data_IF_816805562061
#
_entry.id   IF_816805562061
#
_cell.length_a   1.000
_cell.length_b   1.000
_cell.length_c   1.000
_cell.angle_alpha   90.00
_cell.angle_beta   90.00
_cell.angle_gamma   90.00
#
_symmetry.space_group_name_H-M   'P 1'
#
loop_
_entity.id
_entity.type
_entity.pdbx_description
1 polymer ?
2 non-polymer ?
3 non-polymer ?
4 water ?
#
# COMPACT_ATOMS: atom_id res chain seq x y z
N UNK A 1 7.79 -32.81 -2.27
CA UNK A 1 8.86 -32.23 -3.13
C UNK A 1 8.30 -31.01 -3.87
N UNK A 2 8.63 -29.79 -3.39
CA UNK A 2 8.06 -28.51 -3.90
C UNK A 2 9.15 -27.43 -4.00
N UNK A 3 9.03 -26.56 -5.00
CA UNK A 3 9.85 -25.34 -5.15
C UNK A 3 8.96 -24.11 -4.90
N UNK A 4 9.44 -23.19 -4.06
CA UNK A 4 8.74 -21.91 -3.76
C UNK A 4 8.64 -21.07 -5.06
N UNK A 5 7.43 -20.60 -5.35
CA UNK A 5 7.18 -19.67 -6.46
C UNK A 5 6.46 -18.41 -5.96
N UNK A 6 6.08 -17.53 -6.87
CA UNK A 6 5.32 -16.30 -6.54
C UNK A 6 4.46 -15.94 -7.74
N UNK A 7 3.38 -15.18 -7.55
CA UNK A 7 2.56 -14.72 -8.66
C UNK A 7 3.28 -13.72 -9.59
N UNK A 8 3.16 -13.92 -10.89
CA UNK A 8 3.77 -13.07 -11.94
C UNK A 8 2.72 -12.68 -12.96
N UNK A 9 2.44 -11.38 -13.21
CA UNK A 9 3.03 -10.26 -12.46
C UNK A 9 2.55 -10.27 -11.00
N UNK A 10 3.14 -9.40 -10.18
CA UNK A 10 2.88 -9.35 -8.70
C UNK A 10 2.19 -8.03 -8.38
N UNK A 11 0.84 -8.05 -8.23
CA UNK A 11 0.14 -6.82 -7.91
C UNK A 11 0.54 -6.28 -6.54
N UNK A 12 0.49 -4.99 -6.38
CA UNK A 12 0.78 -4.25 -5.13
C UNK A 12 -0.31 -3.21 -4.96
N UNK A 13 -0.72 -2.99 -3.71
CA UNK A 13 -1.92 -2.21 -3.39
C UNK A 13 -1.56 -1.20 -2.32
N UNK A 14 -1.90 0.04 -2.55
CA UNK A 14 -1.73 1.12 -1.56
C UNK A 14 -3.08 1.70 -1.26
N UNK A 15 -3.42 1.77 0.01
CA UNK A 15 -4.74 2.34 0.41
C UNK A 15 -4.56 3.79 0.83
N UNK A 16 -5.49 4.63 0.42
CA UNK A 16 -5.45 6.06 0.82
C UNK A 16 -6.87 6.61 0.76
N UNK A 17 -7.14 7.57 1.63
CA UNK A 17 -8.41 8.31 1.63
C UNK A 17 -8.58 9.13 0.35
N UNK A 18 -9.76 9.13 -0.24
CA UNK A 18 -10.09 9.91 -1.45
C UNK A 18 -9.67 11.39 -1.28
N UNK A 19 -9.70 11.95 -0.08
CA UNK A 19 -9.33 13.39 0.10
C UNK A 19 -7.87 13.64 -0.30
N UNK A 20 -7.04 12.60 -0.32
CA UNK A 20 -5.62 12.75 -0.70
C UNK A 20 -5.45 12.74 -2.21
N UNK A 21 -6.46 12.36 -3.00
CA UNK A 21 -6.24 12.14 -4.44
C UNK A 21 -5.84 13.44 -5.13
N UNK A 22 -6.50 14.57 -4.86
CA UNK A 22 -6.17 15.86 -5.52
C UNK A 22 -4.68 16.16 -5.34
N UNK A 23 -4.14 15.98 -4.13
CA UNK A 23 -2.70 16.27 -3.84
C UNK A 23 -1.77 15.40 -4.65
N UNK A 24 -2.10 14.12 -4.75
CA UNK A 24 -1.30 13.13 -5.49
C UNK A 24 -1.28 13.53 -6.98
N UNK A 25 -2.46 13.84 -7.55
CA UNK A 25 -2.58 14.20 -8.98
C UNK A 25 -1.81 15.50 -9.25
N UNK A 26 -1.89 16.46 -8.32
CA UNK A 26 -1.19 17.75 -8.54
C UNK A 26 0.33 17.55 -8.54
N UNK A 27 0.86 16.74 -7.61
CA UNK A 27 2.31 16.47 -7.42
C UNK A 27 2.79 15.46 -8.49
N UNK A 28 1.88 14.66 -9.05
CA UNK A 28 2.23 13.52 -9.91
C UNK A 28 2.85 12.36 -9.17
N UNK A 29 2.66 12.27 -7.85
CA UNK A 29 3.33 11.24 -7.05
C UNK A 29 2.71 11.19 -5.66
N UNK A 30 2.89 10.03 -5.06
CA UNK A 30 2.72 9.84 -3.60
C UNK A 30 4.09 10.03 -2.95
N UNK A 31 4.20 10.88 -1.96
CA UNK A 31 5.43 11.14 -1.19
C UNK A 31 5.42 10.31 0.09
N UNK A 32 6.59 9.76 0.43
CA UNK A 32 6.79 9.07 1.70
C UNK A 32 6.46 10.04 2.83
N UNK A 33 6.02 9.49 3.95
CA UNK A 33 5.70 10.27 5.18
C UNK A 33 6.79 11.28 5.50
N UNK A 34 8.05 10.89 5.43
CA UNK A 34 9.21 11.74 5.84
C UNK A 34 9.57 12.78 4.77
N UNK A 35 8.91 12.76 3.62
CA UNK A 35 9.15 13.74 2.53
C UNK A 35 8.08 14.84 2.57
N UNK A 36 7.36 15.04 3.69
CA UNK A 36 6.41 16.17 3.85
C UNK A 36 5.36 16.08 2.74
N UNK A 37 4.55 15.00 2.72
CA UNK A 37 3.58 14.83 1.64
C UNK A 37 2.46 15.85 1.81
N UNK A 38 1.78 16.22 0.70
CA UNK A 38 0.62 17.09 0.75
C UNK A 38 -0.61 16.31 1.21
N UNK A 39 -0.46 15.44 2.21
CA UNK A 39 -1.54 14.55 2.68
C UNK A 39 -2.62 15.40 3.34
N UNK A 40 -3.86 15.25 2.89
CA UNK A 40 -5.05 15.89 3.50
C UNK A 40 -5.46 15.12 4.75
N UNK A 41 -5.45 13.78 4.68
CA UNK A 41 -6.21 12.93 5.64
C UNK A 41 -5.40 11.69 5.97
N UNK A 42 -5.05 11.55 7.24
CA UNK A 42 -4.40 10.35 7.84
C UNK A 42 -5.49 9.33 8.17
N UNK A 43 -5.21 8.05 7.87
CA UNK A 43 -6.10 6.89 8.17
C UNK A 43 -5.24 5.95 9.00
N UNK A 44 -4.21 6.55 9.62
CA UNK A 44 -2.99 5.92 10.16
C UNK A 44 -3.18 5.50 11.62
N UNK A 45 -3.02 4.21 11.85
CA UNK A 45 -3.07 3.59 13.20
C UNK A 45 -1.90 4.18 14.01
N UNK A 46 -2.10 5.02 15.05
CA UNK A 46 -1.03 5.92 15.59
C UNK A 46 0.12 5.08 16.15
N UNK A 47 -0.20 3.93 16.75
CA UNK A 47 0.82 3.03 17.32
C UNK A 47 1.66 2.48 16.18
N UNK A 48 1.08 2.16 15.02
CA UNK A 48 1.90 1.80 13.82
C UNK A 48 2.65 3.05 13.39
N UNK A 49 2.00 4.23 13.37
CA UNK A 49 2.64 5.45 12.83
C UNK A 49 3.95 5.70 13.58
N UNK A 50 3.94 5.80 14.91
CA UNK A 50 5.16 6.09 15.72
C UNK A 50 6.23 5.03 15.40
N UNK A 51 5.83 3.76 15.30
CA UNK A 51 6.76 2.62 15.13
C UNK A 51 7.45 2.75 13.76
N UNK A 52 6.77 3.29 12.76
CA UNK A 52 7.36 3.43 11.40
C UNK A 52 8.43 4.54 11.40
N UNK A 53 8.43 5.43 12.40
CA UNK A 53 9.48 6.47 12.49
C UNK A 53 10.80 5.85 12.91
N UNK A 54 10.77 4.71 13.58
CA UNK A 54 12.02 4.15 14.15
C UNK A 54 12.28 2.72 13.67
N UNK A 55 11.41 2.14 12.83
CA UNK A 55 11.61 0.77 12.29
C UNK A 55 12.66 0.89 11.18
N UNK A 56 13.80 0.27 11.43
CA UNK A 56 14.98 0.40 10.53
C UNK A 56 14.86 -0.57 9.35
N UNK A 57 15.42 -0.13 8.20
CA UNK A 57 15.41 -0.91 6.94
C UNK A 57 16.84 -1.35 6.64
N UNK A 58 17.11 -2.68 6.64
CA UNK A 58 18.46 -3.23 6.57
C UNK A 58 19.01 -3.41 5.14
N UNK A 59 18.16 -3.21 4.15
CA UNK A 59 18.57 -3.26 2.72
C UNK A 59 18.70 -1.83 2.22
N UNK A 60 19.66 -1.57 1.27
CA UNK A 60 19.80 -0.23 0.73
C UNK A 60 18.50 0.06 -0.04
N UNK A 61 18.01 1.30 -0.09
CA UNK A 61 18.72 2.49 0.42
C UNK A 61 18.59 2.79 1.93
N UNK A 62 18.06 1.83 2.69
CA UNK A 62 18.10 1.89 4.16
C UNK A 62 17.12 2.91 4.71
N UNK A 63 17.50 3.55 5.83
CA UNK A 63 16.64 4.48 6.56
C UNK A 63 15.58 3.79 7.41
N UNK A 64 14.40 4.39 7.44
CA UNK A 64 13.27 3.91 8.30
C UNK A 64 12.05 3.70 7.41
N UNK A 65 11.02 3.02 7.89
CA UNK A 65 9.86 2.71 7.04
C UNK A 65 9.20 3.99 6.56
N UNK A 66 9.20 5.07 7.33
CA UNK A 66 8.59 6.35 6.90
C UNK A 66 9.36 7.00 5.72
N UNK A 67 10.52 6.47 5.34
CA UNK A 67 11.22 6.96 4.14
C UNK A 67 10.67 6.32 2.86
N UNK A 68 9.69 5.44 2.93
CA UNK A 68 9.13 4.66 1.83
C UNK A 68 7.64 4.85 1.73
N UNK A 69 7.07 4.70 0.54
CA UNK A 69 5.62 4.56 0.32
C UNK A 69 5.27 3.09 0.38
N UNK A 70 4.42 2.68 1.38
CA UNK A 70 4.12 1.25 1.56
C UNK A 70 2.95 0.78 0.70
N UNK A 71 3.15 -0.37 0.08
CA UNK A 71 2.09 -1.15 -0.61
C UNK A 71 2.03 -2.51 0.08
N UNK A 72 0.84 -3.12 0.06
CA UNK A 72 0.67 -4.53 0.48
C UNK A 72 0.47 -5.42 -0.74
N UNK A 73 0.56 -6.71 -0.59
CA UNK A 73 0.46 -7.71 -1.68
C UNK A 73 -0.96 -8.24 -1.84
N UNK A 74 -1.90 -7.74 -1.05
CA UNK A 74 -3.32 -8.13 -1.15
C UNK A 74 -4.19 -6.91 -0.91
N UNK A 75 -5.37 -6.86 -1.53
CA UNK A 75 -6.37 -5.92 -1.06
C UNK A 75 -7.03 -6.54 0.20
N UNK A 76 -8.05 -5.86 0.70
CA UNK A 76 -8.75 -6.35 1.90
C UNK A 76 -7.72 -6.71 2.99
N UNK A 77 -6.80 -5.78 3.23
CA UNK A 77 -5.63 -5.95 4.12
C UNK A 77 -6.06 -5.88 5.58
N UNK A 78 -5.19 -6.36 6.50
CA UNK A 78 -5.45 -6.11 7.92
C UNK A 78 -5.51 -4.62 8.26
N UNK A 79 -4.75 -3.75 7.59
CA UNK A 79 -4.82 -2.30 7.88
C UNK A 79 -6.22 -1.83 7.48
N UNK A 80 -6.75 -2.29 6.36
CA UNK A 80 -8.13 -1.91 5.97
C UNK A 80 -9.09 -2.41 7.05
N UNK A 81 -8.84 -3.60 7.57
CA UNK A 81 -9.70 -4.15 8.64
C UNK A 81 -9.69 -3.20 9.85
N UNK A 82 -8.52 -2.69 10.24
CA UNK A 82 -8.39 -1.73 11.34
C UNK A 82 -9.24 -0.48 11.06
N UNK A 83 -9.28 0.01 9.84
CA UNK A 83 -10.13 1.17 9.45
C UNK A 83 -11.60 0.78 9.53
N UNK A 84 -11.99 -0.36 8.97
CA UNK A 84 -13.38 -0.87 9.01
C UNK A 84 -13.86 -1.00 10.46
N UNK A 85 -12.97 -1.42 11.36
CA UNK A 85 -13.33 -1.81 12.76
C UNK A 85 -13.35 -0.53 13.61
N UNK A 86 -12.93 0.64 13.10
CA UNK A 86 -12.85 1.91 13.86
C UNK A 86 -11.67 1.94 14.85
N UNK A 87 -10.76 1.00 14.74
CA UNK A 87 -9.56 0.88 15.62
C UNK A 87 -8.55 2.01 15.37
N UNK A 88 -8.53 2.59 14.16
CA UNK A 88 -7.72 3.77 13.80
C UNK A 88 -8.31 5.02 14.46
N UNK A 89 -7.50 6.07 14.59
CA UNK A 89 -7.98 7.42 15.03
C UNK A 89 -9.05 7.91 14.05
N UNK A 90 -8.79 7.74 12.78
CA UNK A 90 -9.70 8.02 11.66
C UNK A 90 -10.98 7.19 11.86
N UNK A 91 -12.12 7.87 11.86
CA UNK A 91 -13.46 7.28 12.12
C UNK A 91 -14.36 7.29 10.89
N UNK A 92 -13.85 7.60 9.70
CA UNK A 92 -14.70 7.67 8.49
C UNK A 92 -15.03 6.32 7.88
N UNK A 93 -14.42 5.22 8.34
CA UNK A 93 -14.70 3.89 7.81
C UNK A 93 -14.11 3.71 6.41
N UNK A 94 -14.44 2.56 5.81
CA UNK A 94 -13.72 2.09 4.62
C UNK A 94 -14.27 2.71 3.33
N UNK A 95 -15.45 3.32 3.30
CA UNK A 95 -16.09 3.69 2.00
C UNK A 95 -15.21 4.71 1.27
N UNK A 96 -14.60 5.73 1.93
CA UNK A 96 -13.79 6.71 1.20
C UNK A 96 -12.36 6.23 0.90
N UNK A 97 -12.05 4.98 1.23
CA UNK A 97 -10.66 4.46 1.09
C UNK A 97 -10.50 3.82 -0.28
N UNK A 98 -9.54 4.37 -1.04
CA UNK A 98 -9.18 3.89 -2.40
C UNK A 98 -8.14 2.79 -2.28
N UNK A 99 -8.19 1.77 -3.16
CA UNK A 99 -7.01 0.91 -3.42
C UNK A 99 -6.33 1.37 -4.73
N UNK A 100 -5.09 1.78 -4.60
CA UNK A 100 -4.27 2.13 -5.79
C UNK A 100 -3.44 0.91 -6.16
N UNK A 101 -3.60 0.45 -7.41
CA UNK A 101 -3.03 -0.87 -7.82
C UNK A 101 -1.86 -0.63 -8.77
N UNK A 102 -0.76 -1.29 -8.53
CA UNK A 102 0.40 -1.31 -9.47
C UNK A 102 0.95 -2.71 -9.42
N UNK A 103 2.21 -2.87 -9.85
CA UNK A 103 2.90 -4.14 -9.75
C UNK A 103 4.35 -3.97 -9.35
N UNK A 104 4.87 -4.98 -8.68
CA UNK A 104 6.28 -5.00 -8.29
C UNK A 104 7.14 -4.83 -9.56
N UNK A 105 6.77 -5.56 -10.62
CA UNK A 105 7.61 -5.56 -11.86
C UNK A 105 7.61 -4.15 -12.40
N UNK A 106 6.53 -3.43 -12.45
CA UNK A 106 6.51 -2.04 -12.97
C UNK A 106 7.50 -1.16 -12.23
N UNK A 107 7.62 -1.28 -10.90
CA UNK A 107 8.55 -0.44 -10.12
C UNK A 107 9.99 -0.75 -10.52
N UNK A 108 10.32 -2.01 -10.60
CA UNK A 108 11.65 -2.44 -11.08
C UNK A 108 11.91 -1.89 -12.50
N UNK A 109 10.94 -2.07 -13.38
CA UNK A 109 11.16 -1.65 -14.79
C UNK A 109 11.35 -0.15 -14.82
N UNK A 110 10.74 0.66 -14.00
CA UNK A 110 10.86 2.12 -13.92
C UNK A 110 12.19 2.55 -13.29
N UNK A 111 12.98 1.60 -12.74
CA UNK A 111 14.27 1.93 -12.13
C UNK A 111 14.19 2.57 -10.77
N UNK A 112 13.08 2.37 -10.07
CA UNK A 112 12.88 3.02 -8.75
C UNK A 112 13.40 2.14 -7.62
N UNK A 113 14.23 2.64 -6.70
CA UNK A 113 14.61 1.82 -5.53
C UNK A 113 13.44 1.34 -4.65
N UNK A 114 13.55 0.05 -4.30
CA UNK A 114 12.48 -0.55 -3.46
C UNK A 114 13.13 -1.61 -2.62
N UNK A 115 12.38 -1.92 -1.52
CA UNK A 115 12.66 -3.12 -0.70
C UNK A 115 11.29 -3.75 -0.42
N UNK A 116 11.31 -5.01 0.01
CA UNK A 116 10.03 -5.63 0.47
C UNK A 116 10.32 -6.55 1.61
N UNK A 117 9.23 -6.84 2.33
CA UNK A 117 9.30 -7.66 3.56
C UNK A 117 8.46 -8.91 3.43
N UNK A 118 8.66 -9.81 4.39
CA UNK A 118 7.81 -11.03 4.46
C UNK A 118 6.72 -10.92 5.54
N UNK A 119 6.60 -9.75 6.16
CA UNK A 119 5.59 -9.56 7.25
C UNK A 119 5.58 -8.07 7.56
N UNK A 120 4.67 -7.62 8.40
CA UNK A 120 4.61 -6.21 8.82
C UNK A 120 6.01 -5.69 9.20
N UNK A 121 6.47 -4.63 8.52
CA UNK A 121 7.85 -4.15 8.65
C UNK A 121 8.24 -3.51 9.96
N UNK A 122 7.27 -3.21 10.85
CA UNK A 122 7.57 -2.73 12.24
C UNK A 122 7.97 -3.91 13.14
N UNK A 123 7.74 -5.15 12.74
CA UNK A 123 8.08 -6.33 13.59
C UNK A 123 9.59 -6.55 13.60
N UNK A 124 10.16 -6.77 14.77
CA UNK A 124 11.63 -6.94 14.90
C UNK A 124 12.07 -8.15 14.06
N UNK A 125 11.17 -9.14 13.86
CA UNK A 125 11.45 -10.41 13.14
C UNK A 125 11.21 -10.26 11.63
N UNK A 126 10.82 -9.09 11.14
CA UNK A 126 10.63 -8.91 9.68
C UNK A 126 11.93 -9.24 8.93
N UNK A 127 11.77 -9.94 7.80
CA UNK A 127 12.86 -10.13 6.84
C UNK A 127 12.64 -9.20 5.65
N UNK A 128 13.74 -8.66 5.16
CA UNK A 128 13.77 -7.68 4.03
C UNK A 128 14.58 -8.21 2.84
N UNK A 129 14.11 -7.85 1.64
CA UNK A 129 14.68 -8.31 0.34
C UNK A 129 14.58 -7.15 -0.62
N UNK A 130 15.43 -7.21 -1.67
CA UNK A 130 15.34 -6.19 -2.75
C UNK A 130 15.46 -6.79 -4.15
N UNK A 131 15.42 -8.11 -4.33
CA UNK A 131 15.40 -8.73 -5.69
C UNK A 131 14.05 -9.37 -5.94
N UNK A 132 13.44 -9.21 -7.10
CA UNK A 132 12.11 -9.78 -7.40
C UNK A 132 12.14 -11.29 -7.19
N UNK A 133 13.23 -11.97 -7.46
CA UNK A 133 13.21 -13.44 -7.30
C UNK A 133 12.92 -13.83 -5.84
N UNK A 134 13.27 -12.98 -4.88
CA UNK A 134 13.07 -13.28 -3.45
C UNK A 134 11.58 -13.13 -3.08
N UNK A 135 10.71 -12.73 -3.99
CA UNK A 135 9.26 -12.77 -3.71
C UNK A 135 8.85 -14.21 -3.35
N UNK A 136 9.60 -15.20 -3.79
CA UNK A 136 9.34 -16.62 -3.48
C UNK A 136 9.43 -16.88 -1.96
N UNK A 137 10.17 -16.05 -1.23
CA UNK A 137 10.37 -16.29 0.22
C UNK A 137 9.14 -15.91 1.02
N UNK A 138 8.23 -15.15 0.43
CA UNK A 138 7.02 -14.70 1.15
C UNK A 138 6.03 -15.86 1.33
N UNK A 139 5.14 -15.77 2.31
CA UNK A 139 4.09 -16.79 2.51
C UNK A 139 2.83 -16.40 1.75
N UNK A 140 2.76 -16.81 0.48
CA UNK A 140 1.64 -16.41 -0.41
C UNK A 140 0.32 -17.00 0.07
N UNK A 141 0.38 -18.12 0.78
CA UNK A 141 -0.82 -18.72 1.39
C UNK A 141 -1.39 -17.73 2.39
N UNK A 142 -0.56 -17.11 3.25
CA UNK A 142 -1.03 -16.07 4.21
C UNK A 142 -1.49 -14.82 3.48
N UNK A 143 -0.69 -14.33 2.54
CA UNK A 143 -1.01 -13.04 1.87
C UNK A 143 -2.37 -13.16 1.20
N UNK A 144 -2.64 -14.29 0.57
CA UNK A 144 -3.90 -14.47 -0.21
C UNK A 144 -5.03 -14.98 0.70
N UNK A 145 -4.76 -15.24 1.96
CA UNK A 145 -5.74 -15.86 2.90
C UNK A 145 -6.97 -14.96 3.14
N UNK A 146 -8.20 -15.44 2.89
CA UNK A 146 -9.44 -14.77 3.41
C UNK A 146 -9.66 -15.12 4.88
N UNK A 147 -9.21 -16.28 5.35
CA UNK A 147 -9.23 -16.62 6.79
C UNK A 147 -7.88 -16.33 7.40
N UNK A 148 -7.80 -15.35 8.30
CA UNK A 148 -6.50 -14.96 8.88
C UNK A 148 -6.63 -14.66 10.38
N UNK A 149 -7.64 -15.17 11.08
CA UNK A 149 -7.83 -14.92 12.52
C UNK A 149 -6.79 -15.68 13.36
N UNK A 150 -6.42 -16.90 13.00
CA UNK A 150 -5.50 -17.74 13.81
C UNK A 150 -4.80 -18.72 12.88
N UNK A 151 -3.52 -19.11 13.10
CA UNK A 151 -2.67 -18.61 14.19
C UNK A 151 -2.31 -17.13 14.08
N UNK A 152 -1.69 -16.55 15.13
CA UNK A 152 -1.33 -15.12 15.12
C UNK A 152 -0.39 -14.71 13.99
N UNK A 153 0.41 -15.64 13.50
CA UNK A 153 1.40 -15.36 12.44
C UNK A 153 0.65 -14.97 11.16
N UNK A 154 -0.58 -15.40 10.93
CA UNK A 154 -1.27 -15.07 9.67
C UNK A 154 -1.44 -13.56 9.55
N UNK A 155 -1.89 -12.85 10.59
CA UNK A 155 -2.11 -11.40 10.52
C UNK A 155 -0.75 -10.76 10.15
N UNK A 156 0.32 -11.21 10.78
CA UNK A 156 1.66 -10.60 10.56
C UNK A 156 2.15 -10.81 9.10
N UNK A 157 2.03 -12.04 8.62
CA UNK A 157 2.59 -12.42 7.28
C UNK A 157 1.71 -11.80 6.20
N UNK A 158 0.43 -11.61 6.44
CA UNK A 158 -0.49 -11.04 5.48
C UNK A 158 -0.11 -9.55 5.28
N UNK A 159 0.71 -8.94 6.15
CA UNK A 159 1.07 -7.49 6.08
C UNK A 159 2.50 -7.31 5.46
N UNK A 160 2.98 -8.40 4.84
CA UNK A 160 4.15 -8.30 3.90
C UNK A 160 3.95 -7.05 3.05
N UNK A 161 5.04 -6.28 2.94
CA UNK A 161 4.96 -4.94 2.30
C UNK A 161 5.99 -4.77 1.15
N UNK A 162 5.58 -4.01 0.17
CA UNK A 162 6.42 -3.61 -0.98
C UNK A 162 6.64 -2.11 -0.77
N UNK A 163 7.87 -1.68 -0.50
CA UNK A 163 8.19 -0.33 -0.01
C UNK A 163 8.99 0.37 -1.13
N UNK A 164 8.47 1.50 -1.54
CA UNK A 164 9.15 2.25 -2.65
C UNK A 164 9.74 3.48 -2.02
N UNK A 165 11.05 3.72 -2.22
CA UNK A 165 11.80 4.77 -1.53
C UNK A 165 11.34 6.15 -1.97
N UNK A 166 11.09 7.04 -1.04
CA UNK A 166 10.91 8.50 -1.13
C UNK A 166 9.60 8.89 -1.85
N UNK A 167 9.30 8.34 -3.04
CA UNK A 167 8.13 8.75 -3.82
C UNK A 167 7.71 7.63 -4.77
N UNK A 168 6.42 7.59 -5.08
CA UNK A 168 5.82 6.63 -5.99
C UNK A 168 5.09 7.42 -7.05
N UNK A 169 5.50 7.34 -8.32
CA UNK A 169 4.87 8.16 -9.36
C UNK A 169 3.43 7.71 -9.63
N UNK A 170 2.56 8.70 -9.76
CA UNK A 170 1.15 8.47 -10.03
C UNK A 170 0.96 7.60 -11.27
N UNK A 171 1.76 7.83 -12.33
CA UNK A 171 1.52 7.16 -13.63
C UNK A 171 1.86 5.67 -13.55
N UNK A 172 2.32 5.15 -12.41
CA UNK A 172 2.55 3.68 -12.31
C UNK A 172 1.25 3.05 -11.77
N UNK A 173 0.29 3.86 -11.38
CA UNK A 173 -1.02 3.33 -10.93
C UNK A 173 -1.86 2.90 -12.14
N UNK A 174 -2.21 1.60 -12.21
CA UNK A 174 -3.00 1.07 -13.35
C UNK A 174 -4.49 1.07 -13.06
N UNK A 175 -4.90 1.06 -11.78
CA UNK A 175 -6.33 0.94 -11.38
C UNK A 175 -6.56 1.65 -10.06
N UNK A 176 -7.66 2.36 -9.98
CA UNK A 176 -8.20 2.82 -8.68
C UNK A 176 -9.41 1.97 -8.39
N UNK A 177 -9.35 1.16 -7.34
CA UNK A 177 -10.50 0.37 -6.90
C UNK A 177 -11.21 1.13 -5.77
N UNK A 178 -12.53 1.05 -5.79
CA UNK A 178 -13.38 1.78 -4.83
C UNK A 178 -14.45 0.85 -4.24
N UNK A 179 -15.01 1.25 -3.10
CA UNK A 179 -16.05 0.53 -2.35
C UNK A 179 -17.38 0.56 -3.12
N UNK A 180 -17.71 1.67 -3.74
CA UNK A 180 -19.07 1.94 -4.25
C UNK A 180 -19.07 2.82 -5.49
N UNK A 181 -20.19 2.79 -6.21
CA UNK A 181 -20.38 3.63 -7.39
C UNK A 181 -20.23 5.11 -6.99
N UNK A 182 -20.82 5.54 -5.88
CA UNK A 182 -20.80 6.99 -5.54
C UNK A 182 -19.34 7.42 -5.32
N UNK A 183 -18.49 6.55 -4.79
CA UNK A 183 -17.08 6.95 -4.58
C UNK A 183 -16.39 6.95 -5.95
N UNK A 184 -16.66 5.94 -6.77
CA UNK A 184 -16.08 5.91 -8.11
C UNK A 184 -16.41 7.18 -8.89
N UNK A 185 -17.66 7.61 -8.85
CA UNK A 185 -18.07 8.86 -9.54
C UNK A 185 -17.33 10.08 -8.98
N UNK A 186 -17.09 10.17 -7.68
CA UNK A 186 -16.28 11.27 -7.09
C UNK A 186 -14.84 11.19 -7.59
N UNK A 187 -14.26 10.00 -7.65
CA UNK A 187 -12.89 9.83 -8.20
C UNK A 187 -12.82 10.34 -9.64
N UNK A 188 -13.79 9.98 -10.46
CA UNK A 188 -13.74 10.43 -11.88
C UNK A 188 -13.82 11.97 -11.95
N UNK A 189 -14.61 12.59 -11.07
CA UNK A 189 -14.77 14.07 -11.04
C UNK A 189 -13.46 14.74 -10.59
N UNK A 190 -12.69 14.11 -9.70
CA UNK A 190 -11.35 14.63 -9.28
C UNK A 190 -10.35 14.44 -10.42
N UNK A 191 -10.32 13.26 -11.06
CA UNK A 191 -9.41 13.04 -12.20
C UNK A 191 -9.62 14.10 -13.28
N UNK A 192 -10.87 14.45 -13.56
CA UNK A 192 -11.15 15.42 -14.63
C UNK A 192 -10.66 16.83 -14.28
N UNK A 193 -10.40 17.14 -13.01
CA UNK A 193 -9.82 18.44 -12.57
C UNK A 193 -8.31 18.47 -12.90
N UNK A 194 -7.70 17.31 -13.16
CA UNK A 194 -6.26 17.19 -13.49
C UNK A 194 -6.10 16.49 -14.81
N UNK A 195 -6.47 17.16 -15.91
CA UNK A 195 -6.50 16.52 -17.22
C UNK A 195 -5.11 16.10 -17.72
N UNK A 196 -4.03 16.61 -17.12
CA UNK A 196 -2.66 16.18 -17.50
C UNK A 196 -2.16 15.02 -16.63
N UNK A 197 -2.93 14.59 -15.63
CA UNK A 197 -2.60 13.37 -14.86
C UNK A 197 -3.05 12.13 -15.65
N UNK A 198 -2.31 11.04 -15.56
CA UNK A 198 -2.76 9.72 -16.11
C UNK A 198 -4.12 9.40 -15.48
N UNK A 199 -5.04 8.88 -16.29
CA UNK A 199 -6.39 8.44 -15.88
C UNK A 199 -6.41 6.92 -15.89
N UNK A 200 -6.11 6.27 -14.77
CA UNK A 200 -6.21 4.81 -14.71
C UNK A 200 -7.68 4.38 -14.75
N UNK A 201 -7.90 3.08 -14.93
CA UNK A 201 -9.27 2.56 -14.85
C UNK A 201 -9.74 2.75 -13.40
N UNK A 202 -11.01 3.00 -13.28
CA UNK A 202 -11.70 3.13 -11.98
C UNK A 202 -12.68 1.98 -11.88
N UNK A 203 -12.54 1.15 -10.86
CA UNK A 203 -13.29 -0.14 -10.76
C UNK A 203 -13.95 -0.27 -9.38
N UNK A 204 -15.22 -0.58 -9.35
CA UNK A 204 -15.97 -0.87 -8.10
C UNK A 204 -15.63 -2.31 -7.69
N UNK A 205 -14.97 -2.46 -6.55
CA UNK A 205 -14.57 -3.78 -6.04
C UNK A 205 -15.00 -3.92 -4.58
N UNK A 206 -16.29 -4.02 -4.36
CA UNK A 206 -16.81 -4.11 -2.99
C UNK A 206 -16.24 -5.37 -2.30
N UNK A 207 -15.83 -6.37 -3.07
CA UNK A 207 -15.24 -7.63 -2.56
C UNK A 207 -13.79 -7.45 -2.04
N UNK A 208 -13.17 -6.28 -2.27
CA UNK A 208 -11.86 -5.90 -1.68
C UNK A 208 -12.00 -5.20 -0.35
N UNK A 209 -13.22 -5.13 0.18
CA UNK A 209 -13.55 -4.43 1.44
C UNK A 209 -14.28 -5.42 2.35
N UNK A 210 -14.36 -5.06 3.62
CA UNK A 210 -15.04 -5.85 4.68
C UNK A 210 -16.53 -5.56 4.73
#
# INVERSE_FOLDING_TARGET
SMKRTYPEPTPIYHITHIDNLKGILRMGKLLAHNQSPPKQRSIAYAHIQERRNRAKVPQPPGGVLHDYVPFYFCPRSPMLYAIYSGATEYQGGQEPILHLVSSAQAVHKAGLPFVFTDRHGVLSHARFFRQLEELAQLDWEAIQASYWADPPELREKKQAAFLVYKAFPWALIEEIAVYSQRVGEEVLKILKQFPEARRPRVCIRKDWYY
#
